data_IF_945035412229
#
_entry.id   IF_945035412229
#
_cell.length_a   1.000
_cell.length_b   1.000
_cell.length_c   1.000
_cell.angle_alpha   90.00
_cell.angle_beta   90.00
_cell.angle_gamma   90.00
#
_symmetry.space_group_name_H-M   'P 1'
#
loop_
_entity.id
_entity.type
_entity.pdbx_description
1 polymer ?
#
# COMPACT_ATOMS: atom_id res chain seq x y z
N UNK A 1 0.34 -0.88 -26.93
CA UNK A 1 0.87 -0.80 -25.40
C UNK A 1 -0.24 0.01 -24.88
N UNK A 2 -1.03 -0.51 -23.49
CA UNK A 2 -2.25 0.30 -22.83
C UNK A 2 -2.11 1.78 -22.58
N UNK A 3 -3.08 2.52 -22.87
CA UNK A 3 -3.00 4.00 -22.34
C UNK A 3 -2.64 4.10 -21.19
N UNK A 4 -2.14 5.07 -20.79
CA UNK A 4 -2.07 5.68 -19.61
C UNK A 4 -3.28 5.79 -18.96
N UNK A 5 -4.52 6.03 -19.09
CA UNK A 5 -5.71 5.71 -18.46
C UNK A 5 -6.17 4.69 -18.23
N UNK A 6 -6.18 3.87 -19.32
CA UNK A 6 -5.87 2.15 -19.11
C UNK A 6 -5.20 1.50 -18.00
N UNK A 7 -4.34 2.00 -17.86
CA UNK A 7 -3.12 1.62 -16.88
C UNK A 7 -3.65 2.25 -15.01
N UNK A 8 -4.54 3.66 -15.31
CA UNK A 8 -4.90 4.20 -14.10
C UNK A 8 -5.88 3.70 -13.54
N UNK A 9 -6.91 3.49 -14.76
CA UNK A 9 -8.43 2.57 -14.32
C UNK A 9 -8.00 1.39 -13.95
N UNK A 10 -6.97 0.43 -14.13
CA UNK A 10 -6.48 -1.11 -13.87
C UNK A 10 -5.96 -0.48 -12.27
N UNK A 11 -5.27 0.37 -12.11
CA UNK A 11 -4.80 0.98 -10.85
C UNK A 11 -6.21 1.57 -9.61
N UNK A 12 -6.89 2.30 -10.09
CA UNK A 12 -8.06 2.40 -9.44
C UNK A 12 -8.83 1.07 -9.05
N UNK A 13 -9.02 0.63 -10.14
CA UNK A 13 -9.80 -1.05 -9.51
C UNK A 13 -8.93 -1.61 -8.62
N UNK A 14 -7.87 -1.97 -8.87
CA UNK A 14 -7.15 -2.80 -7.83
C UNK A 14 -7.23 -2.00 -6.28
N UNK A 15 -6.87 -0.62 -5.87
CA UNK A 15 -7.24 0.20 -4.81
C UNK A 15 -8.25 -0.03 -4.37
N UNK A 16 -9.52 0.38 -4.77
CA UNK A 16 -11.10 -0.28 -4.53
C UNK A 16 -10.57 -1.42 -3.53
N UNK A 17 -10.51 -2.42 -4.39
CA UNK A 17 -10.17 -4.05 -3.79
C UNK A 17 -9.23 -4.15 -2.74
N UNK A 18 -8.71 -3.37 -2.52
CA UNK A 18 -6.94 -3.41 -1.65
C UNK A 18 -7.48 -2.79 -0.39
N UNK A 19 -7.84 -1.52 -0.34
CA UNK A 19 -9.41 -0.62 0.58
C UNK A 19 -9.91 -1.72 1.35
N UNK A 20 -10.95 -2.49 0.65
CA UNK A 20 -11.55 -3.17 1.08
C UNK A 20 -11.05 -4.64 1.86
N UNK A 21 -9.65 -4.58 0.92
CA UNK A 21 -9.38 -5.86 2.06
C UNK A 21 -8.33 -5.25 3.33
N UNK A 22 -7.77 -4.54 3.24
CA UNK A 22 -7.49 -3.84 4.61
C UNK A 22 -8.71 -3.50 5.20
N UNK A 23 -9.68 -3.12 4.72
CA UNK A 23 -11.18 -2.57 5.86
C UNK A 23 -11.27 -4.21 6.44
N UNK A 24 -11.28 -5.31 5.68
CA UNK A 24 -11.63 -6.54 6.46
C UNK A 24 -10.63 -7.16 7.18
N UNK A 25 -9.19 -6.93 6.96
CA UNK A 25 -8.07 -6.76 7.96
C UNK A 25 -7.80 -6.83 9.16
N UNK A 26 -8.17 -5.33 9.09
CA UNK A 26 -8.25 -4.32 10.05
C UNK A 26 -9.57 -4.07 11.04
N UNK A 27 -10.93 -4.89 10.75
CA UNK A 27 -12.35 -5.19 11.19
C UNK A 27 -12.63 -6.45 11.86
N UNK A 28 -13.50 -5.47 12.86
CA UNK A 28 -13.98 -6.64 14.11
C UNK A 28 -14.55 -7.88 13.26
N UNK A 29 -14.93 -8.18 12.58
CA UNK A 29 -15.35 -10.16 11.83
C UNK A 29 -13.68 -10.62 11.92
N UNK A 30 -13.22 -10.09 11.60
CA UNK A 30 -11.78 -10.82 11.11
C UNK A 30 -10.94 -10.46 12.97
N UNK A 31 -11.02 -10.06 13.03
CA UNK A 31 -10.02 -10.17 14.58
C UNK A 31 -11.26 -11.16 15.61
N UNK A 32 -12.91 -11.32 15.25
CA UNK A 32 -13.06 -12.28 16.16
C UNK A 32 -12.71 -13.81 15.71
N UNK A 33 -12.68 -13.64 14.00
CA UNK A 33 -12.10 -15.18 13.20
C UNK A 33 -10.87 -15.29 14.10
N UNK A 34 -10.20 -14.69 14.22
CA UNK A 34 -8.73 -14.63 14.98
C UNK A 34 -8.76 -15.28 15.87
N UNK A 35 -9.74 -14.43 16.90
CA UNK A 35 -9.48 -15.07 18.41
C UNK A 35 -10.16 -15.96 19.05
N UNK A 36 -11.36 -16.64 18.17
CA UNK A 36 -12.25 -17.82 17.96
C UNK A 36 -11.15 -18.89 17.34
N UNK A 37 -10.18 -18.70 16.49
CA UNK A 37 -9.42 -19.37 15.84
C UNK A 37 -7.99 -20.01 16.95
N UNK A 38 -7.82 -18.65 17.66
CA UNK A 38 -6.58 -19.03 18.78
C UNK A 38 -7.24 -20.00 19.54
N UNK A 39 -8.48 -19.52 20.14
CA UNK A 39 -9.03 -20.12 21.11
C UNK A 39 -9.13 -21.80 20.89
N UNK A 40 -9.37 -21.94 19.90
CA UNK A 40 -9.83 -23.79 19.59
C UNK A 40 -7.95 -24.44 19.33
N UNK A 41 -7.08 -23.36 18.67
CA UNK A 41 -6.00 -24.19 18.10
C UNK A 41 -5.29 -23.87 20.03
N UNK A 42 -5.35 -23.20 20.86
CA UNK A 42 -5.18 -23.36 22.47
C UNK A 42 -5.24 -24.78 23.26
N UNK A 43 -6.42 -26.10 22.58
CA UNK A 43 -6.93 -27.46 23.17
C UNK A 43 -8.21 -27.05 24.43
N UNK A 44 -8.40 -25.90 24.55
CA UNK A 44 -9.55 -25.58 25.48
C UNK A 44 -11.19 -25.98 25.16
N UNK A 45 -11.44 -25.77 23.76
CA UNK A 45 -12.25 -26.32 23.09
C UNK A 45 -12.49 -28.05 23.64
N UNK A 46 -11.44 -28.59 23.08
CA UNK A 46 -11.15 -29.97 23.25
C UNK A 46 -11.28 -30.37 24.99
N UNK A 47 -10.74 -29.67 25.73
CA UNK A 47 -10.65 -29.87 27.00
C UNK A 47 -11.75 -29.86 27.72
N UNK A 48 -12.81 -28.79 27.12
CA UNK A 48 -14.72 -28.98 27.91
C UNK A 48 -15.37 -29.83 27.31
N UNK A 49 -15.05 -30.14 25.82
CA UNK A 49 -15.75 -31.71 25.02
C UNK A 49 -15.63 -32.67 25.84
N UNK A 50 -14.58 -33.38 26.52
CA UNK A 50 -13.77 -34.27 26.83
C UNK A 50 -14.67 -33.91 28.16
N UNK A 51 -14.56 -33.19 29.07
CA UNK A 51 -15.09 -33.08 30.08
C UNK A 51 -16.82 -32.77 30.07
N UNK A 52 -17.43 -32.55 29.25
CA UNK A 52 -18.76 -32.44 28.78
C UNK A 52 -19.16 -34.44 28.62
N UNK A 53 -18.11 -35.32 27.83
CA UNK A 53 -18.49 -36.33 27.58
C UNK A 53 -18.32 -37.17 28.90
N UNK A 54 -17.53 -37.11 29.93
CA UNK A 54 -17.29 -37.60 30.90
C UNK A 54 -18.85 -37.53 31.74
N UNK A 55 -19.75 -36.71 31.64
CA UNK A 55 -20.45 -36.38 32.39
C UNK A 55 -22.07 -37.12 32.22
N UNK A 56 -22.45 -37.61 32.85
CA UNK A 56 -23.72 -38.45 32.91
C UNK A 56 -24.73 -38.46 33.63
N UNK A 57 -25.90 -38.61 33.14
CA UNK A 57 -27.39 -38.53 34.11
C UNK A 57 -28.01 -39.34 34.63
N UNK A 58 -27.37 -40.16 34.26
CA UNK A 58 -27.12 -42.00 34.94
C UNK A 58 -26.12 -41.89 35.43
N UNK A 59 -26.83 -42.04 37.50
CA UNK A 59 -25.88 -42.09 38.44
C UNK A 59 -24.98 -40.67 39.06
N UNK A 60 -25.93 -39.88 38.42
CA UNK A 60 -25.56 -38.35 39.01
C UNK A 60 -26.37 -38.01 40.15
N UNK A 61 -25.95 -37.22 41.14
CA UNK A 61 -26.62 -36.37 41.89
C UNK A 61 -27.92 -35.86 41.54
N UNK A 62 -28.17 -35.63 40.95
CA UNK A 62 -29.44 -35.15 40.10
C UNK A 62 -30.19 -36.25 39.96
N UNK A 63 -30.02 -36.90 39.53
CA UNK A 63 -31.10 -38.46 39.11
C UNK A 63 -30.85 -38.76 40.80
N UNK A 64 -30.30 -39.37 41.54
CA UNK A 64 -30.54 -39.59 42.97
C UNK A 64 -31.75 -38.85 43.34
N UNK A 65 -31.54 -37.38 43.65
CA UNK A 65 -32.50 -36.40 44.09
C UNK A 65 -34.17 -36.38 43.41
N UNK A 66 -33.18 -36.17 42.12
CA UNK A 66 -35.09 -36.82 41.17
C UNK A 66 -36.02 -37.75 42.05
N UNK A 67 -35.23 -38.94 41.70
CA UNK A 67 -35.76 -40.52 42.01
C UNK A 67 -36.27 -40.51 43.32
N UNK A 68 -35.46 -40.19 44.32
CA UNK A 68 -35.99 -39.77 45.72
C UNK A 68 -36.99 -38.97 45.98
N UNK A 69 -37.40 -37.65 45.25
CA UNK A 69 -38.39 -36.86 45.27
C UNK A 69 -39.31 -37.25 44.77
N UNK A 70 -39.25 -38.19 43.51
CA UNK A 70 -40.75 -38.73 43.03
C UNK A 70 -41.08 -40.13 43.77
N UNK A 71 -39.98 -40.39 44.34
CA UNK A 71 -40.76 -41.76 44.94
C UNK A 71 -41.00 -41.65 46.63
N UNK A 72 -41.00 -40.63 47.17
CA UNK A 72 -41.45 -39.92 48.41
C UNK A 72 -42.57 -39.04 47.51
N UNK A 73 -43.02 -38.73 46.65
CA UNK A 73 -44.20 -38.55 46.37
C UNK A 73 -45.28 -39.52 45.76
N UNK A 74 -44.98 -40.72 45.56
CA UNK A 74 -45.76 -41.77 45.69
C UNK A 74 -46.36 -42.26 46.88
N UNK A 75 -45.88 -41.97 48.03
CA UNK A 75 -46.19 -42.20 49.41
C UNK A 75 -47.42 -41.58 49.63
N UNK A 76 -48.70 -42.42 49.83
CA UNK A 76 -49.96 -41.96 50.51
C UNK A 76 -49.38 -40.98 51.90
N UNK A 77 -49.16 -41.17 52.74
CA UNK A 77 -48.81 -40.15 53.65
C UNK A 77 -48.24 -39.34 53.45
N UNK A 78 -47.33 -39.31 52.65
CA UNK A 78 -47.06 -37.75 51.87
C UNK A 78 -47.69 -37.05 51.40
N UNK A 79 -48.35 -38.31 50.35
CA UNK A 79 -49.67 -37.05 49.71
C UNK A 79 -50.91 -36.75 50.31
N UNK A 80 -51.26 -37.30 51.74
CA UNK A 80 -51.83 -36.84 52.75
C UNK A 80 -51.63 -35.71 53.26
N UNK A 81 -50.42 -35.61 53.86
CA UNK A 81 -50.01 -34.24 54.45
C UNK A 81 -49.52 -33.72 53.15
N UNK A 82 -49.45 -33.50 52.05
CA UNK A 82 -49.49 -32.20 51.47
C UNK A 82 -50.64 -31.84 50.93
N UNK A 83 -51.75 -32.36 50.91
CA UNK A 83 -53.27 -32.30 50.89
C UNK A 83 -53.68 -31.60 51.92
N UNK A 84 -53.22 -31.19 53.42
CA UNK A 84 -53.24 -30.96 54.79
C UNK A 84 -54.36 -31.80 55.28
N UNK A 85 -54.38 -33.29 55.03
CA UNK A 85 -55.06 -34.43 55.19
C UNK A 85 -53.97 -35.41 56.26
N UNK A 86 -52.96 -35.20 56.80
CA UNK A 86 -51.97 -36.26 57.26
C UNK A 86 -51.08 -35.42 57.45
N UNK A 87 -50.17 -35.78 58.59
CA UNK A 87 -49.25 -35.72 59.61
C UNK A 87 -47.86 -34.92 58.84
N UNK A 88 -47.90 -33.76 58.91
CA UNK A 88 -46.65 -32.61 58.20
C UNK A 88 -45.38 -32.34 58.92
N UNK A 89 -45.38 -33.22 60.37
CA UNK A 89 -44.02 -33.66 61.19
C UNK A 89 -43.50 -34.84 60.64
N UNK A 90 -44.19 -35.40 59.96
CA UNK A 90 -43.63 -37.41 59.38
C UNK A 90 -42.24 -36.54 58.53
N UNK A 91 -41.22 -37.23 58.95
CA UNK A 91 -39.67 -37.31 58.45
C UNK A 91 -39.68 -37.44 56.70
N UNK A 92 -40.51 -38.23 56.00
CA UNK A 92 -40.69 -38.37 54.71
C UNK A 92 -41.37 -37.57 53.95
N UNK A 93 -42.35 -36.67 54.64
CA UNK A 93 -42.79 -35.17 53.99
C UNK A 93 -41.97 -33.93 54.53
N UNK A 94 -41.08 -34.06 55.72
CA UNK A 94 -40.26 -32.87 55.84
C UNK A 94 -39.14 -33.09 54.50
N UNK A 95 -39.05 -34.24 54.13
CA UNK A 95 -37.55 -34.88 53.14
C UNK A 95 -37.88 -34.39 51.75
N UNK A 96 -39.53 -34.64 51.61
CA UNK A 96 -39.99 -34.43 50.41
C UNK A 96 -40.22 -32.88 50.23
N UNK A 97 -40.47 -32.02 51.13
CA UNK A 97 -40.32 -30.97 51.02
C UNK A 97 -39.21 -30.47 50.76
N UNK A 98 -38.09 -30.76 51.45
CA UNK A 98 -36.64 -29.90 51.40
C UNK A 98 -36.86 -30.54 49.64
N UNK A 99 -36.64 -31.46 49.46
CA UNK A 99 -36.41 -32.14 48.24
C UNK A 99 -37.02 -30.83 46.91
N UNK A 100 -38.40 -30.71 47.48
CA UNK A 100 -39.25 -30.07 46.89
C UNK A 100 -38.51 -28.37 46.50
N UNK A 101 -38.17 -27.53 47.65
CA UNK A 101 -37.29 -26.62 47.17
C UNK A 101 -36.23 -26.49 46.15
N UNK A 102 -35.32 -27.64 46.20
CA UNK A 102 -34.36 -28.04 45.87
C UNK A 102 -34.79 -28.15 43.92
N UNK A 103 -35.17 -29.53 43.79
CA UNK A 103 -35.52 -29.55 42.76
C UNK A 103 -36.50 -28.69 41.63
N UNK A 104 -37.45 -28.24 42.23
CA UNK A 104 -38.51 -27.50 41.43
C UNK A 104 -37.28 -26.02 40.91
N UNK A 105 -36.30 -25.63 41.75
CA UNK A 105 -35.57 -24.60 40.80
C UNK A 105 -35.41 -24.76 39.76
N UNK A 106 -35.60 -23.31 39.06
CA UNK A 106 -34.35 -23.36 37.71
C UNK A 106 -33.31 -24.04 37.74
N UNK A 107 -32.16 -23.48 38.27
CA UNK A 107 -31.10 -24.32 37.93
C UNK A 107 -30.68 -25.93 38.01
N UNK A 108 -31.41 -26.14 39.07
CA UNK A 108 -31.55 -28.44 38.81
C UNK A 108 -32.19 -28.18 38.09
N UNK A 109 -33.42 -27.48 37.46
CA UNK A 109 -34.03 -28.26 35.91
C UNK A 109 -33.01 -28.28 35.63
N UNK A 110 -32.44 -26.81 34.94
CA UNK A 110 -31.26 -27.01 33.52
C UNK A 110 -30.62 -27.70 33.80
N UNK A 111 -29.91 -28.10 34.94
CA UNK A 111 -28.73 -28.90 35.25
C UNK A 111 -29.12 -30.47 34.81
N UNK A 112 -30.43 -31.07 34.91
CA UNK A 112 -31.05 -32.37 34.58
C UNK A 112 -30.88 -32.24 33.34
N UNK A 113 -31.63 -30.86 32.40
CA UNK A 113 -31.65 -31.11 30.83
C UNK A 113 -30.41 -31.10 30.27
N UNK A 114 -28.94 -30.62 30.82
CA UNK A 114 -27.89 -30.80 30.52
C UNK A 114 -27.97 -32.05 29.97
N UNK A 115 -27.46 -32.50 31.56
CA UNK A 115 -27.29 -33.66 31.69
C UNK A 115 -27.51 -34.68 31.04
N UNK A 116 -28.96 -34.32 30.44
CA UNK A 116 -29.93 -35.42 29.81
C UNK A 116 -29.65 -34.94 27.99
N UNK A 117 -29.19 -33.98 28.34
CA UNK A 117 -28.65 -33.44 26.79
C UNK A 117 -27.90 -35.12 26.02
N UNK A 118 -28.12 -34.94 24.47
CA UNK A 118 -27.19 -35.68 23.76
C UNK A 118 -26.20 -34.90 23.06
N UNK A 119 -26.43 -33.83 22.87
CA UNK A 119 -25.04 -32.95 22.69
C UNK A 119 -24.96 -32.04 23.82
N UNK A 120 -24.28 -31.81 24.95
CA UNK A 120 -23.89 -31.56 25.87
C UNK A 120 -22.76 -30.34 25.60
N UNK A 121 -21.97 -30.45 25.01
CA UNK A 121 -21.09 -29.32 24.38
C UNK A 121 -21.35 -28.09 24.01
N UNK A 122 -22.93 -28.88 22.74
CA UNK A 122 -23.16 -27.28 21.74
C UNK A 122 -23.76 -26.17 22.98
N UNK A 123 -24.18 -26.92 23.84
CA UNK A 123 -24.76 -26.07 24.93
C UNK A 123 -24.05 -25.31 26.29
N UNK A 124 -22.47 -25.69 25.89
CA UNK A 124 -21.19 -24.99 26.77
C UNK A 124 -21.65 -23.60 25.81
N UNK A 125 -20.25 -22.38 26.31
CA UNK A 125 -19.82 -21.37 25.65
C UNK A 125 -18.24 -21.91 25.00
N UNK A 126 -17.71 -22.94 24.57
CA UNK A 126 -16.96 -23.82 24.48
C UNK A 126 -17.72 -23.93 23.00
N UNK A 127 -18.87 -25.09 23.16
CA UNK A 127 -19.18 -24.81 21.65
C UNK A 127 -20.01 -24.29 20.88
N UNK A 128 -20.75 -22.86 21.80
CA UNK A 128 -20.76 -21.66 20.98
C UNK A 128 -20.02 -21.10 20.14
N UNK A 129 -18.86 -20.93 21.04
CA UNK A 129 -17.66 -20.60 20.42
C UNK A 129 -17.03 -21.38 18.80
N UNK A 130 -16.96 -22.45 18.73
CA UNK A 130 -16.73 -23.10 18.18
C UNK A 130 -17.83 -23.29 16.70
N UNK A 131 -18.85 -23.14 17.10
CA UNK A 131 -19.55 -23.20 16.12
C UNK A 131 -20.12 -22.06 15.64
N UNK A 132 -20.19 -20.52 15.55
CA UNK A 132 -19.65 -19.38 15.78
C UNK A 132 -18.38 -18.98 14.90
N UNK A 133 -17.05 -19.75 15.23
CA UNK A 133 -15.81 -20.26 14.31
C UNK A 133 -16.42 -21.14 13.05
N UNK A 134 -17.32 -22.00 12.98
CA UNK A 134 -17.60 -22.98 11.78
C UNK A 134 -18.17 -21.71 10.93
N UNK A 135 -19.05 -20.72 11.67
CA UNK A 135 -19.61 -19.97 11.05
C UNK A 135 -18.70 -18.78 9.97
N UNK A 136 -18.09 -18.31 10.81
CA UNK A 136 -17.20 -16.75 10.36
C UNK A 136 -15.94 -17.70 9.28
N UNK A 137 -15.59 -19.18 9.30
CA UNK A 137 -15.02 -19.71 8.79
C UNK A 137 -15.63 -19.83 7.21
N UNK A 138 -17.08 -19.70 6.84
CA UNK A 138 -17.54 -20.53 5.71
C UNK A 138 -17.81 -19.20 5.08
N UNK A 139 -17.39 -17.81 5.76
CA UNK A 139 -18.22 -16.25 5.27
C UNK A 139 -17.95 -16.23 4.29
N UNK A 140 -18.50 -15.63 2.79
CA UNK A 140 -18.06 -15.37 1.33
C UNK A 140 -16.69 -14.39 1.95
N UNK A 141 -17.14 -13.43 2.73
CA UNK A 141 -15.57 -12.57 2.83
C UNK A 141 -14.71 -12.89 3.49
N UNK A 142 -14.41 -13.42 4.23
CA UNK A 142 -13.43 -14.53 4.94
C UNK A 142 -12.29 -15.37 4.01
N UNK A 143 -13.77 -15.98 2.77
CA UNK A 143 -12.62 -17.00 1.75
C UNK A 143 -12.40 -16.00 0.54
N UNK A 144 -12.92 -14.45 0.29
CA UNK A 144 -12.59 -13.42 -0.69
C UNK A 144 -11.36 -13.32 0.07
N UNK A 145 -11.08 -12.86 1.19
CA UNK A 145 -9.89 -12.40 1.72
C UNK A 145 -8.49 -12.95 1.87
N UNK A 146 -8.79 -14.32 2.21
CA UNK A 146 -8.25 -15.57 2.12
C UNK A 146 -7.53 -15.38 0.59
N UNK A 147 -8.24 -15.22 -0.53
CA UNK A 147 -8.36 -15.53 -1.87
C UNK A 147 -6.83 -14.19 -2.31
N UNK A 148 -7.58 -12.97 -2.09
CA UNK A 148 -7.30 -12.33 -2.26
C UNK A 148 -5.69 -11.97 -1.41
N UNK A 149 -5.68 -12.46 0.06
CA UNK A 149 -4.37 -12.51 0.30
C UNK A 149 -3.03 -12.82 -0.44
N UNK A 150 -3.75 -14.32 -1.59
CA UNK A 150 -2.35 -15.18 -2.10
C UNK A 150 -2.01 -14.41 -3.20
N UNK A 151 -2.91 -12.96 -3.53
CA UNK A 151 -2.33 -12.31 -5.10
C UNK A 151 -1.37 -11.77 -4.91
N UNK A 152 -0.37 -12.30 -5.90
CA UNK A 152 0.82 -11.31 -5.65
C UNK A 152 1.26 -10.09 -5.64
N UNK A 153 -0.06 -9.58 -6.55
CA UNK A 153 -0.21 -8.16 -6.25
C UNK A 153 -1.04 -7.58 -5.06
N UNK A 154 -1.44 -8.35 -4.45
CA UNK A 154 -1.87 -7.91 -2.88
C UNK A 154 -0.56 -8.14 -1.88
N UNK A 155 0.26 -9.36 -2.26
CA UNK A 155 1.40 -9.23 -1.23
C UNK A 155 2.77 -8.40 -1.61
N UNK A 156 2.58 -8.02 -3.03
CA UNK A 156 3.40 -6.66 -2.90
C UNK A 156 3.03 -5.28 -2.47
N UNK A 157 2.19 -4.85 -2.43
CA UNK A 157 1.29 -3.93 -2.30
C UNK A 157 1.34 -3.62 -0.06
N UNK A 158 1.31 -5.01 -0.15
CA UNK A 158 1.29 -4.97 1.31
C UNK A 158 3.13 -4.71 1.87
N UNK A 159 3.86 -5.18 1.59
CA UNK A 159 5.29 -4.77 1.09
C UNK A 159 5.52 -3.49 1.07
N UNK A 160 4.84 -3.16 0.07
CA UNK A 160 5.47 -1.78 0.09
C UNK A 160 4.14 -0.62 0.55
N UNK A 161 4.92 0.85 0.51
CA UNK A 161 4.28 2.13 1.55
C UNK A 161 4.93 3.02 0.31
N UNK A 162 3.90 4.19 -0.18
CA UNK A 162 4.07 5.48 -0.87
C UNK A 162 5.21 6.22 -0.05
N UNK A 163 6.43 6.48 -0.16
CA UNK A 163 7.19 7.06 0.18
C UNK A 163 7.49 8.71 -0.55
N UNK A 164 6.96 9.08 -2.17
CA UNK A 164 6.62 10.20 -1.97
C UNK A 164 5.68 10.27 -3.09
N UNK A 165 4.46 11.28 -3.28
CA UNK A 165 3.81 11.38 -4.19
C UNK A 165 3.08 12.78 -4.17
N UNK A 166 3.48 13.47 -5.72
CA UNK A 166 2.96 14.86 -6.13
C UNK A 166 2.36 14.69 -7.09
N UNK A 167 0.97 15.31 -6.98
CA UNK A 167 0.02 15.44 -8.33
C UNK A 167 -0.33 16.64 -8.57
N UNK A 168 0.71 17.90 -8.12
CA UNK A 168 0.51 19.37 -8.30
C UNK A 168 -1.23 20.19 -8.51
N UNK A 169 -1.83 19.54 -7.23
CA UNK A 169 -3.24 19.59 -7.17
C UNK A 169 -3.55 21.11 -6.70
N UNK A 170 -1.97 20.97 -5.60
CA UNK A 170 -2.26 22.61 -4.80
C UNK A 170 -1.85 23.99 -5.74
N UNK A 171 -2.14 23.59 -7.46
CA UNK A 171 -2.26 25.01 -7.71
C UNK A 171 -0.54 25.51 -7.85
N UNK A 172 0.38 25.16 -7.14
CA UNK A 172 1.51 25.84 -6.85
C UNK A 172 2.91 24.59 -6.63
N UNK A 173 4.13 25.04 -7.09
CA UNK A 173 5.30 23.72 -7.03
C UNK A 173 5.79 24.06 -4.79
N UNK A 174 5.60 23.44 -4.02
CA UNK A 174 6.04 23.49 -2.76
C UNK A 174 7.28 23.61 -3.11
N UNK A 175 8.50 24.67 -2.11
CA UNK A 175 9.47 24.80 -2.58
C UNK A 175 10.03 24.39 -1.35
N UNK A 176 9.23 23.46 -0.38
CA UNK A 176 10.02 22.44 0.62
C UNK A 176 10.35 21.27 0.16
N UNK A 177 10.07 20.84 -0.77
CA UNK A 177 9.71 19.61 -1.80
C UNK A 177 10.93 20.05 -3.39
N UNK A 178 10.74 21.09 -4.06
CA UNK A 178 11.47 21.32 -5.45
C UNK A 178 12.30 22.66 -5.37
N UNK A 179 13.21 21.87 -5.70
CA UNK A 179 14.09 23.12 -5.98
C UNK A 179 13.87 23.51 -7.39
N UNK A 180 13.97 25.01 -7.63
CA UNK A 180 14.14 25.34 -9.16
C UNK A 180 15.15 25.46 -9.82
N UNK A 181 16.34 25.07 -9.25
CA UNK A 181 17.53 24.95 -9.62
C UNK A 181 18.53 23.57 -9.25
N UNK A 182 19.71 23.73 -9.72
CA UNK A 182 20.56 22.25 -9.43
C UNK A 182 20.35 22.15 -8.19
N UNK A 183 20.85 21.47 -7.74
CA UNK A 183 21.06 21.28 -5.91
C UNK A 183 22.65 21.92 -5.64
N UNK A 184 23.32 21.73 -6.68
CA UNK A 184 25.14 22.53 -6.45
C UNK A 184 25.02 23.84 -6.67
N UNK A 185 23.46 24.38 -7.13
CA UNK A 185 23.60 25.68 -7.46
C UNK A 185 22.81 26.66 -6.20
N UNK A 186 21.82 25.37 -5.45
CA UNK A 186 21.12 26.01 -4.35
C UNK A 186 22.77 25.90 -3.21
N UNK A 187 23.37 25.06 -3.44
CA UNK A 187 24.50 24.68 -2.17
C UNK A 187 25.32 25.45 -1.87
N UNK A 188 25.76 26.14 -3.15
CA UNK A 188 27.14 26.96 -3.55
C UNK A 188 26.70 28.26 -3.83
N UNK A 189 25.93 28.80 -4.24
CA UNK A 189 25.72 30.25 -5.20
C UNK A 189 24.28 30.77 -4.14
N UNK A 190 23.04 29.83 -4.13
CA UNK A 190 21.98 30.70 -4.37
C UNK A 190 21.19 30.90 -5.05
N UNK A 191 21.83 30.59 -6.42
CA UNK A 191 21.86 31.47 -8.02
C UNK A 191 21.44 29.96 -8.79
N UNK A 192 20.57 30.06 -9.50
CA UNK A 192 20.18 29.02 -10.69
C UNK A 192 21.64 29.59 -11.86
N UNK A 193 22.45 28.37 -12.54
CA UNK A 193 23.01 28.20 -13.33
C UNK A 193 22.99 27.13 -14.51
N UNK A 194 23.87 26.98 -15.62
CA UNK A 194 23.81 25.80 -16.38
C UNK A 194 24.94 26.29 -16.81
N UNK A 195 25.60 24.89 -17.57
CA UNK A 195 26.64 24.51 -18.27
C UNK A 195 27.21 25.77 -19.23
N UNK A 196 28.59 26.06 -19.46
CA UNK A 196 28.93 26.52 -20.33
C UNK A 196 28.52 26.12 -21.67
N UNK A 197 28.18 24.85 -22.16
CA UNK A 197 27.99 24.35 -23.19
C UNK A 197 26.65 24.42 -23.57
N UNK A 198 25.97 24.87 -22.78
CA UNK A 198 24.39 24.69 -22.84
C UNK A 198 23.88 25.57 -23.85
N UNK A 199 23.03 25.76 -24.49
CA UNK A 199 22.50 26.71 -25.26
C UNK A 199 21.62 27.05 -24.75
N UNK A 200 20.79 26.54 -23.94
CA UNK A 200 19.50 27.48 -22.91
C UNK A 200 20.54 27.53 -21.34
N UNK A 201 19.66 28.71 -20.61
CA UNK A 201 19.66 28.97 -19.19
C UNK A 201 19.11 28.80 -18.19
N UNK A 202 18.59 28.07 -17.33
CA UNK A 202 18.06 27.91 -16.45
C UNK A 202 17.66 28.84 -15.51
N UNK A 203 15.93 29.36 -15.51
CA UNK A 203 15.57 30.46 -14.68
C UNK A 203 15.29 30.03 -13.38
N UNK A 204 15.37 31.03 -12.44
CA UNK A 204 14.93 30.94 -11.00
C UNK A 204 13.36 30.67 -10.82
N UNK A 205 12.54 29.60 -11.55
CA UNK A 205 10.95 29.46 -11.78
C UNK A 205 10.79 30.30 -12.92
N UNK A 206 11.23 31.16 -13.46
CA UNK A 206 10.58 31.86 -14.85
C UNK A 206 9.80 31.10 -15.95
N UNK A 207 10.43 29.64 -15.78
CA UNK A 207 9.62 28.61 -16.76
C UNK A 207 9.30 27.68 -16.50
N UNK A 208 8.51 27.76 -15.15
CA UNK A 208 8.11 26.57 -14.45
C UNK A 208 6.63 27.39 -14.24
N UNK A 209 5.45 26.73 -14.62
CA UNK A 209 4.19 26.96 -14.14
C UNK A 209 3.50 25.73 -13.35
N UNK A 210 2.53 25.79 -12.69
CA UNK A 210 1.20 24.54 -12.48
C UNK A 210 -0.28 25.33 -12.72
N UNK A 211 -0.53 24.55 -13.73
CA UNK A 211 -1.40 24.62 -14.52
C UNK A 211 -2.47 23.57 -14.24
N UNK A 212 -3.95 23.28 -13.95
CA UNK A 212 -4.87 21.96 -14.42
C UNK A 212 -3.90 21.29 -13.85
N UNK A 213 -3.47 20.56 -12.49
CA UNK A 213 -2.94 20.42 -11.36
C UNK A 213 -1.80 19.40 -12.26
N UNK A 214 -1.13 20.07 -13.28
CA UNK A 214 0.25 19.69 -13.62
C UNK A 214 0.84 20.39 -14.04
N UNK A 215 2.53 20.65 -13.64
CA UNK A 215 3.74 20.82 -13.93
C UNK A 215 4.44 21.20 -15.34
N UNK A 216 4.49 22.55 -15.25
CA UNK A 216 4.64 22.68 -16.98
C UNK A 216 6.16 23.38 -17.09
N UNK A 217 7.08 22.98 -17.59
CA UNK A 217 8.76 22.86 -17.77
C UNK A 217 8.17 23.73 -19.48
N UNK A 218 8.99 25.01 -19.64
CA UNK A 218 9.07 25.48 -20.83
C UNK A 218 10.22 26.19 -21.23
N UNK A 219 10.34 25.58 -22.59
CA UNK A 219 11.53 26.41 -23.03
C UNK A 219 11.36 26.83 -23.84
N UNK A 220 12.09 27.90 -24.33
CA UNK A 220 11.51 28.97 -25.52
C UNK A 220 12.88 30.23 -25.73
N UNK A 221 12.61 30.37 -26.87
CA UNK A 221 13.93 31.46 -27.59
C UNK A 221 13.91 32.77 -26.62
N UNK A 222 14.56 33.38 -25.84
CA UNK A 222 14.68 34.24 -25.12
C UNK A 222 15.83 34.73 -24.66
N UNK A 223 16.12 36.16 -24.98
CA UNK A 223 17.48 36.22 -24.48
C UNK A 223 17.77 36.35 -23.11
N UNK A 224 18.84 36.02 -22.14
CA UNK A 224 19.04 36.25 -20.94
C UNK A 224 20.38 36.30 -20.63
N UNK A 225 20.96 36.95 -19.25
CA UNK A 225 22.00 36.70 -18.93
C UNK A 225 21.74 35.50 -18.07
N UNK A 226 22.85 34.98 -17.76
CA UNK A 226 22.77 33.90 -16.63
C UNK A 226 24.60 33.39 -16.06
N UNK A 227 24.20 32.40 -14.65
CA UNK A 227 25.69 32.13 -14.77
C UNK A 227 25.73 30.71 -15.29
N UNK A 228 27.09 30.49 -15.48
CA UNK A 228 27.12 29.45 -16.36
C UNK A 228 28.67 28.72 -15.20
N UNK A 229 28.44 26.79 -15.27
CA UNK A 229 29.35 26.98 -14.69
C UNK A 229 30.61 26.20 -15.95
N UNK A 230 31.74 26.80 -15.81
CA UNK A 230 33.12 26.22 -16.46
C UNK A 230 33.60 25.46 -15.58
N UNK A 231 34.32 24.16 -16.00
CA UNK A 231 35.40 23.10 -15.27
C UNK A 231 36.66 24.05 -15.41
N UNK A 232 36.85 24.66 -15.68
CA UNK A 232 37.99 25.13 -15.23
C UNK A 232 38.38 26.47 -14.64
N UNK A 233 37.18 27.58 -14.84
CA UNK A 233 37.27 28.68 -14.24
C UNK A 233 35.85 28.87 -13.42
N UNK A 234 35.32 27.95 -13.23
CA UNK A 234 34.17 27.72 -11.92
C UNK A 234 33.22 28.53 -12.49
N UNK A 235 32.26 29.48 -11.81
CA UNK A 235 31.26 30.24 -12.40
C UNK A 235 31.21 31.72 -13.14
N UNK A 236 30.84 31.74 -14.17
CA UNK A 236 30.91 32.91 -15.22
C UNK A 236 29.75 33.43 -15.62
N UNK A 237 29.36 35.25 -15.72
CA UNK A 237 28.34 35.01 -16.85
C UNK A 237 28.59 34.92 -18.15
N UNK A 238 27.09 34.69 -18.47
CA UNK A 238 27.23 34.28 -19.70
C UNK A 238 25.75 34.49 -20.59
N UNK A 239 26.02 35.19 -21.80
CA UNK A 239 24.47 35.20 -22.75
C UNK A 239 23.88 33.85 -23.13
N UNK A 240 22.49 33.33 -22.98
CA UNK A 240 21.59 32.54 -23.45
C UNK A 240 21.31 33.41 -24.30
N UNK A 241 20.66 32.45 -25.59
CA UNK A 241 19.61 32.82 -26.56
C UNK A 241 18.09 31.92 -25.86
N UNK A 242 18.30 30.98 -25.35
CA UNK A 242 16.94 30.50 -24.58
C UNK A 242 17.06 30.47 -23.17
N UNK A 243 15.99 30.14 -22.36
CA UNK A 243 15.54 29.66 -21.08
C UNK A 243 14.94 28.61 -21.09
N UNK A 244 15.29 28.11 -20.30
CA UNK A 244 14.11 26.73 -19.48
C UNK A 244 14.37 26.89 -18.05
N UNK A 245 13.83 25.91 -17.62
CA UNK A 245 13.17 25.45 -15.91
C UNK A 245 13.83 23.70 -16.14
N UNK A 246 14.10 23.95 -14.73
CA UNK A 246 14.61 22.31 -14.14
C UNK A 246 13.69 22.63 -12.25
N UNK A 247 13.03 21.60 -11.85
CA UNK A 247 12.95 21.20 -10.43
C UNK A 247 13.79 20.00 -9.99
N UNK A 248 13.93 19.64 -8.41
CA UNK A 248 14.71 18.44 -8.37
C UNK A 248 13.66 18.93 -6.64
N UNK A 249 14.58 17.31 -5.97
CA UNK A 249 13.86 17.06 -4.96
C UNK A 249 15.27 17.00 -4.18
N UNK A 250 16.48 17.42 -4.44
CA UNK A 250 18.02 17.09 -3.85
C UNK A 250 18.22 17.41 -2.45
N UNK A 251 17.25 18.15 -2.00
CA UNK A 251 17.14 18.53 -0.43
C UNK A 251 16.44 17.93 0.06
N UNK A 252 14.89 17.13 -0.35
CA UNK A 252 13.94 17.14 0.44
C UNK A 252 13.59 15.72 0.44
N UNK A 253 14.24 14.64 -0.80
CA UNK A 253 13.31 13.38 -0.93
C UNK A 253 14.28 12.78 -2.21
N UNK A 254 15.61 11.68 -1.54
CA UNK A 254 16.04 10.74 -2.38
C UNK A 254 15.52 9.70 -1.81
N UNK A 255 15.75 8.37 -3.04
CA UNK A 255 15.20 7.50 -2.72
C UNK A 255 16.54 6.19 -3.35
N UNK A 256 16.29 5.11 -2.44
CA UNK A 256 17.00 3.62 -2.96
C UNK A 256 16.19 2.57 -2.78
N UNK A 257 16.36 2.01 -3.75
CA UNK A 257 15.18 1.39 -4.33
C UNK A 257 13.73 1.08 -4.43
N UNK A 258 12.79 0.34 -4.96
CA UNK A 258 11.50 0.72 -4.95
C UNK A 258 10.79 0.98 -6.46
N UNK A 259 9.85 1.48 -6.48
CA UNK A 259 9.41 2.16 -7.85
C UNK A 259 9.24 3.68 -8.18
N UNK A 260 9.89 4.22 -8.90
CA UNK A 260 9.44 5.37 -9.08
C UNK A 260 8.42 5.53 -11.03
N UNK A 261 7.18 6.16 -10.62
CA UNK A 261 6.35 6.41 -11.67
C UNK A 261 6.20 7.45 -11.83
N UNK A 262 5.87 8.36 -13.03
CA UNK A 262 5.84 9.82 -13.37
C UNK A 262 4.98 9.61 -14.57
N UNK A 263 3.91 10.14 -14.21
CA UNK A 263 3.05 10.45 -16.15
C UNK A 263 3.15 11.92 -16.61
N UNK A 264 3.67 11.75 -17.25
CA UNK A 264 4.32 12.57 -18.50
C UNK A 264 3.78 13.15 -19.92
N UNK A 265 3.95 14.09 -20.53
CA UNK A 265 3.66 14.31 -21.81
C UNK A 265 4.65 15.44 -22.17
N UNK A 266 5.15 15.52 -23.13
CA UNK A 266 6.37 16.72 -23.63
C UNK A 266 5.89 17.01 -25.30
N UNK A 267 6.24 18.18 -25.86
CA UNK A 267 6.39 18.59 -26.96
C UNK A 267 7.50 19.43 -27.21
N UNK A 268 8.22 19.74 -28.50
CA UNK A 268 9.35 20.54 -28.74
C UNK A 268 9.39 20.29 -30.33
N UNK A 269 10.59 20.93 -30.91
CA UNK A 269 11.16 20.85 -32.27
C UNK A 269 12.38 19.78 -31.91
N UNK A 270 12.79 19.22 -33.14
CA UNK A 270 13.80 18.47 -33.08
C UNK A 270 15.55 19.33 -32.17
N UNK A 271 16.03 18.76 -31.69
CA UNK A 271 16.91 19.16 -30.89
C UNK A 271 16.45 19.59 -29.32
N UNK A 272 15.11 19.59 -29.03
CA UNK A 272 15.00 19.42 -28.08
C UNK A 272 15.10 18.10 -26.86
N UNK A 273 15.77 18.72 -25.40
CA UNK A 273 15.92 17.09 -24.90
C UNK A 273 15.32 17.47 -23.33
N UNK A 274 14.13 16.79 -23.22
CA UNK A 274 13.58 16.59 -22.05
C UNK A 274 13.60 15.33 -21.54
N UNK A 275 14.33 15.61 -20.13
CA UNK A 275 14.38 14.64 -19.35
C UNK A 275 14.06 13.83 -17.95
N UNK A 276 13.52 13.05 -17.79
CA UNK A 276 13.45 13.12 -15.89
C UNK A 276 14.56 11.96 -15.38
N UNK A 277 15.27 12.04 -14.83
CA UNK A 277 16.74 11.44 -14.15
C UNK A 277 16.40 11.60 -12.55
N UNK A 278 17.30 9.91 -12.22
CA UNK A 278 17.82 9.93 -11.25
C UNK A 278 19.37 10.37 -10.81
N UNK A 279 20.09 11.29 -9.92
CA UNK A 279 21.73 11.16 -9.72
C UNK A 279 21.54 11.55 -8.15
N UNK A 280 22.91 11.29 -7.86
CA UNK A 280 22.72 11.61 -6.57
C UNK A 280 23.95 12.62 -6.04
N UNK A 281 24.74 13.11 -5.24
CA UNK A 281 26.12 14.27 -5.54
C UNK A 281 27.03 14.65 -6.47
N UNK A 282 27.42 13.39 -7.52
CA UNK A 282 28.26 13.27 -7.92
C UNK A 282 27.46 12.86 -9.15
N UNK A 283 27.69 13.67 -10.39
CA UNK A 283 27.76 13.54 -11.96
C UNK A 283 27.00 11.53 -12.04
N UNK A 284 27.95 10.57 -11.74
CA UNK A 284 26.88 9.43 -11.39
C UNK A 284 27.33 9.06 -10.22
N UNK A 285 26.31 7.77 -9.66
CA UNK A 285 25.72 7.32 -10.94
C UNK A 285 24.47 8.03 -11.58
N UNK A 286 23.97 8.30 -12.63
CA UNK A 286 23.31 8.59 -13.26
C UNK A 286 22.05 7.80 -13.75
N UNK A 287 20.82 7.69 -13.33
CA UNK A 287 19.39 6.78 -14.13
C UNK A 287 18.60 7.97 -14.88
N UNK A 288 18.83 7.66 -16.22
CA UNK A 288 17.38 8.12 -16.96
C UNK A 288 16.73 7.76 -17.21
N UNK A 289 15.49 7.91 -16.41
CA UNK A 289 13.87 7.05 -17.08
C UNK A 289 13.40 7.30 -18.00
N UNK A 290 13.84 8.48 -18.57
CA UNK A 290 13.34 9.19 -19.91
C UNK A 290 14.34 10.25 -20.31
N UNK A 291 14.78 10.30 -21.60
CA UNK A 291 15.61 11.04 -22.14
C UNK A 291 14.87 11.06 -23.53
N UNK A 292 14.13 12.63 -24.26
CA UNK A 292 13.44 12.40 -25.92
C UNK A 292 14.60 12.32 -26.24
N UNK A 293 14.71 12.22 -27.44
CA UNK A 293 15.63 11.96 -28.36
C UNK A 293 15.84 13.71 -28.98
N UNK A 294 16.57 14.18 -29.73
CA UNK A 294 17.14 14.93 -30.04
C UNK A 294 16.64 15.03 -31.63
N UNK A 295 17.13 14.09 -32.23
CA UNK A 295 16.88 14.14 -34.02
C UNK A 295 15.03 13.30 -34.48
N UNK A 296 14.64 12.78 -33.22
CA UNK A 296 13.53 11.72 -33.32
C UNK A 296 12.08 12.55 -31.93
N UNK A 297 11.29 13.53 -32.50
CA UNK A 297 10.61 14.06 -31.06
C UNK A 297 9.68 12.67 -30.51
N UNK A 298 9.06 11.94 -31.48
CA UNK A 298 8.66 10.93 -30.80
C UNK A 298 9.04 9.52 -30.18
N UNK A 299 10.67 9.90 -30.00
CA UNK A 299 11.06 8.55 -30.06
C UNK A 299 12.07 9.41 -28.02
N UNK A 300 11.89 7.92 -27.27
CA UNK A 300 12.72 8.29 -26.02
C UNK A 300 13.66 7.52 -25.81
N UNK A 301 14.70 7.58 -24.81
CA UNK A 301 15.24 6.72 -24.64
C UNK A 301 15.58 6.28 -22.70
N UNK A 302 15.85 5.08 -22.42
CA UNK A 302 16.31 4.91 -20.81
C UNK A 302 17.84 5.17 -21.08
N UNK A 303 18.90 5.69 -19.95
CA UNK A 303 19.95 5.80 -20.35
C UNK A 303 20.71 5.74 -18.81
N UNK A 304 21.29 4.36 -18.20
CA UNK A 304 22.54 4.55 -16.96
C UNK A 304 23.83 4.31 -17.41
N UNK A 305 24.15 5.54 -16.36
CA UNK A 305 25.64 5.45 -16.51
C UNK A 305 26.35 5.52 -15.01
N UNK A 306 26.72 4.76 -15.22
CA UNK A 306 26.94 3.92 -13.68
C UNK A 306 28.45 5.04 -12.96
N UNK A 307 29.38 4.91 -13.83
CA UNK A 307 30.35 5.70 -13.77
C UNK A 307 30.27 6.61 -14.87
N UNK A 308 31.47 8.16 -13.85
CA UNK A 308 31.71 9.26 -14.96
C UNK A 308 33.10 8.67 -15.87
N UNK A 309 32.40 8.73 -17.23
CA UNK A 309 33.14 8.60 -18.52
C UNK A 309 33.19 7.10 -18.87
N UNK A 310 32.37 5.93 -18.04
CA UNK A 310 31.95 4.95 -18.33
C UNK A 310 30.80 5.22 -19.97
N UNK A 311 30.72 4.12 -20.95
CA UNK A 311 29.49 3.77 -21.68
C UNK A 311 28.61 3.67 -21.59
N UNK A 312 27.44 4.55 -21.35
CA UNK A 312 26.52 4.24 -20.46
C UNK A 312 25.62 3.03 -21.38
N UNK A 313 24.55 2.47 -20.46
CA UNK A 313 23.78 1.31 -21.31
C UNK A 313 22.50 2.04 -21.49
N UNK A 314 21.98 1.94 -22.47
CA UNK A 314 21.07 2.86 -23.37
C UNK A 314 20.40 1.35 -24.16
N UNK A 315 18.99 2.12 -24.27
CA UNK A 315 18.02 1.50 -24.96
C UNK A 315 16.52 1.96 -25.43
N UNK A 316 16.10 2.29 -26.80
CA UNK A 316 15.68 3.51 -27.22
C UNK A 316 13.81 2.60 -27.64
N UNK A 317 13.30 3.75 -27.33
CA UNK A 317 11.85 3.29 -27.93
C UNK A 317 11.43 4.54 -28.96
N UNK A 318 10.51 4.14 -30.30
CA UNK A 318 9.96 4.85 -30.52
C UNK A 318 8.48 4.67 -30.48
N UNK A 319 7.80 5.75 -31.75
CA UNK A 319 6.36 5.41 -32.26
C UNK A 319 5.67 5.96 -30.76
N UNK A 320 5.86 7.03 -29.73
CA UNK A 320 5.17 7.27 -28.89
C UNK A 320 4.27 8.52 -29.16
N UNK A 321 3.31 8.49 -28.35
CA UNK A 321 2.28 9.44 -28.51
C UNK A 321 2.56 11.06 -27.96
N UNK A 322 3.23 11.22 -28.46
CA UNK A 322 4.24 12.90 -28.55
C UNK A 322 3.11 13.72 -28.85
N UNK A 323 3.32 14.56 -28.15
CA UNK A 323 2.38 16.37 -28.08
C UNK A 323 1.03 15.69 -27.77
N UNK A 324 0.23 14.65 -27.78
CA UNK A 324 -0.99 14.53 -28.03
C UNK A 324 -1.25 13.40 -26.64
N UNK A 325 -0.73 13.09 -25.79
CA UNK A 325 -1.04 11.93 -25.13
C UNK A 325 -0.11 11.76 -23.88
N UNK A 326 -0.73 11.98 -22.38
CA UNK A 326 0.26 11.68 -21.50
C UNK A 326 0.40 9.88 -21.39
N UNK A 327 1.36 9.87 -21.16
CA UNK A 327 2.21 8.18 -20.78
C UNK A 327 3.09 7.95 -19.51
N UNK A 328 3.14 6.75 -19.28
CA UNK A 328 3.21 6.52 -17.64
C UNK A 328 4.99 6.23 -18.02
N UNK A 329 5.58 6.74 -17.65
CA UNK A 329 7.21 6.23 -17.51
C UNK A 329 7.21 5.74 -15.89
N UNK A 330 8.11 4.17 -16.04
CA UNK A 330 8.28 3.58 -14.20
C UNK A 330 9.64 3.32 -14.10
N UNK A 331 10.34 2.74 -13.56
CA UNK A 331 11.48 2.74 -12.57
C UNK A 331 11.22 1.61 -11.70
N UNK A 332 11.39 0.22 -11.73
CA UNK A 332 11.07 -0.91 -10.91
C UNK A 332 13.05 -0.66 -10.39
N UNK A 333 13.08 -0.58 -9.34
CA UNK A 333 14.73 -0.37 -8.81
C UNK A 333 15.14 -1.21 -7.96
N UNK A 334 15.38 -2.99 -7.52
CA UNK A 334 15.92 -3.37 -6.92
C UNK A 334 17.14 -3.43 -6.69
N UNK A 335 17.88 -4.24 -5.45
CA UNK A 335 18.79 -4.83 -5.29
C UNK A 335 19.57 -5.47 -6.49
N UNK A 336 18.80 -6.05 -6.83
CA UNK A 336 19.43 -7.07 -8.19
C UNK A 336 19.23 -5.96 -9.43
N UNK A 337 18.64 -5.91 -9.84
CA UNK A 337 18.43 -4.67 -11.01
C UNK A 337 17.29 -3.78 -10.92
N UNK A 338 17.27 -2.79 -12.21
CA UNK A 338 16.50 -2.04 -12.58
C UNK A 338 16.07 -2.37 -13.95
N UNK A 339 14.44 -2.13 -13.69
CA UNK A 339 13.94 -2.43 -15.20
C UNK A 339 12.91 -0.85 -15.59
N UNK A 340 13.42 -0.72 -16.49
CA UNK A 340 12.29 0.54 -17.30
C UNK A 340 10.83 0.54 -17.80
N UNK A 341 9.95 0.89 -18.02
CA UNK A 341 8.69 0.66 -18.50
C UNK A 341 7.78 1.90 -18.92
N UNK A 342 7.08 1.68 -19.60
CA UNK A 342 6.38 2.83 -20.63
C UNK A 342 5.11 2.10 -20.60
N UNK A 343 4.39 3.00 -19.95
CA UNK A 343 2.83 2.21 -19.44
C UNK A 343 2.81 1.27 -18.80
N UNK A 344 3.72 0.56 -18.18
CA UNK A 344 3.87 -0.75 -17.41
C UNK A 344 4.31 -1.93 -18.65
N UNK A 345 4.84 -1.87 -19.49
CA UNK A 345 5.36 -2.44 -20.26
C UNK A 345 6.29 -2.48 -20.28
N UNK A 346 7.89 -3.11 -20.15
CA UNK A 346 8.90 -2.95 -20.13
C UNK A 346 9.62 -2.89 -21.34
N UNK A 347 10.67 -1.91 -21.20
CA UNK A 347 11.60 -1.66 -22.57
C UNK A 347 13.14 -1.74 -22.41
N UNK A 348 13.87 -1.23 -21.53
CA UNK A 348 15.17 -1.93 -20.66
C UNK A 348 15.64 -2.58 -19.36
N UNK A 349 16.77 -3.39 -19.23
CA UNK A 349 16.95 -3.76 -18.20
C UNK A 349 18.02 -3.49 -18.20
N UNK A 350 18.66 -3.71 -16.85
CA UNK A 350 19.52 -3.34 -15.95
C UNK A 350 20.01 -4.05 -14.78
N UNK A 351 21.02 -5.17 -14.90
CA UNK A 351 21.43 -6.11 -14.01
C UNK A 351 22.79 -5.49 -13.86
N UNK A 352 22.99 -6.06 -12.20
CA UNK A 352 24.69 -5.34 -12.07
C UNK A 352 25.20 -3.94 -11.95
N UNK A 353 25.86 -3.96 -10.92
CA UNK A 353 26.64 -2.39 -11.17
C UNK A 353 25.87 -1.19 -10.61
N UNK A 354 24.49 -1.73 -10.37
CA UNK A 354 23.30 -0.50 -9.20
C UNK A 354 24.16 0.33 -8.38
N UNK A 355 23.11 1.50 -8.43
CA UNK A 355 23.63 3.00 -7.71
C UNK A 355 23.28 1.90 -6.08
N UNK A 356 23.95 2.51 -4.95
CA UNK A 356 23.78 1.60 -3.74
C UNK A 356 23.69 3.19 -2.57
N UNK A 357 23.85 4.38 -3.14
CA UNK A 357 23.46 5.57 -2.64
C UNK A 357 21.79 6.06 -2.90
N UNK A 358 21.36 6.62 -1.93
CA UNK A 358 19.91 7.64 -2.72
C UNK A 358 20.20 7.98 -3.76
N UNK A 359 19.34 8.40 -4.47
CA UNK A 359 19.58 9.01 -5.35
C UNK A 359 18.10 10.16 -5.19
N UNK A 360 18.42 11.31 -5.86
CA UNK A 360 16.93 12.17 -6.00
C UNK A 360 16.62 12.41 -7.36
N UNK A 361 15.29 13.37 -7.60
CA UNK A 361 15.23 13.48 -8.92
C UNK A 361 15.23 14.51 -9.69
N UNK A 362 15.41 14.63 -10.93
CA UNK A 362 15.40 15.80 -11.55
C UNK A 362 14.51 15.79 -13.15
N UNK A 363 13.57 16.81 -12.77
CA UNK A 363 12.93 17.36 -14.15
C UNK A 363 13.66 18.54 -14.65
N UNK A 364 14.01 18.34 -15.83
CA UNK A 364 14.51 19.61 -16.78
C UNK A 364 14.58 19.23 -18.67
N UNK A 365 14.56 20.45 -18.96
CA UNK A 365 14.97 20.17 -20.55
C UNK A 365 15.99 21.06 -20.84
N UNK A 366 16.64 20.54 -21.99
CA UNK A 366 17.94 21.05 -22.69
C UNK A 366 17.50 20.99 -24.25
N UNK A 367 18.36 21.71 -24.28
CA UNK A 367 18.98 22.10 -26.13
C UNK A 367 20.25 21.35 -26.48
N UNK A 368 20.08 20.27 -27.40
CA UNK A 368 20.85 19.65 -27.57
C UNK A 368 22.09 20.57 -28.39
N UNK A 369 23.61 20.24 -28.66
CA UNK A 369 24.53 20.97 -29.39
C UNK A 369 23.95 21.16 -30.91
N UNK A 370 24.15 22.48 -31.44
CA UNK A 370 24.13 22.32 -32.87
C UNK A 370 22.58 22.67 -33.12
N UNK A 371 21.47 22.73 -32.41
CA UNK A 371 20.28 22.91 -32.74
C UNK A 371 19.94 24.38 -32.39
N UNK A 372 19.12 24.86 -32.86
CA UNK A 372 18.36 26.39 -33.13
C UNK A 372 17.17 26.44 -32.60
N UNK A 373 16.53 25.83 -32.30
CA UNK A 373 14.49 25.71 -31.71
C UNK A 373 14.17 27.10 -32.01
N UNK A 374 13.13 27.09 -32.62
CA UNK A 374 12.25 28.30 -32.40
C UNK A 374 10.79 28.66 -31.86
N UNK A 375 10.48 27.44 -31.64
CA UNK A 375 9.62 27.69 -31.14
C UNK A 375 9.29 27.03 -29.30
N UNK A 376 8.27 27.30 -28.64
CA UNK A 376 8.31 26.87 -27.21
C UNK A 376 7.99 25.77 -27.11
N UNK A 377 9.15 24.94 -26.57
CA UNK A 377 8.54 23.05 -26.15
C UNK A 377 8.25 23.13 -24.27
N UNK A 378 7.70 21.76 -24.08
CA UNK A 378 6.75 22.10 -22.99
C UNK A 378 6.97 20.48 -22.65
N UNK A 379 7.67 20.24 -21.32
CA UNK A 379 7.49 19.10 -20.35
C UNK A 379 6.25 19.46 -19.80
N UNK A 380 5.37 18.97 -19.19
CA UNK A 380 4.08 18.65 -18.85
C UNK A 380 4.11 17.31 -17.90
N UNK A 381 4.01 17.08 -16.45
CA UNK A 381 3.96 16.09 -15.67
C UNK A 381 2.56 16.69 -14.42
N UNK A 382 2.00 15.29 -14.66
CA UNK A 382 0.81 15.18 -14.19
C UNK A 382 0.62 14.74 -12.95
N UNK A 383 1.62 13.48 -12.79
CA UNK A 383 2.48 13.27 -11.14
C UNK A 383 3.44 12.11 -10.89
N UNK A 384 3.48 12.32 -9.99
CA UNK A 384 5.29 12.01 -9.87
C UNK A 384 5.03 11.18 -8.41
N UNK A 385 5.09 9.59 -8.53
CA UNK A 385 5.03 8.60 -7.51
C UNK A 385 6.50 7.61 -7.22
N UNK A 386 6.49 7.77 -6.02
CA UNK A 386 7.81 6.85 -5.19
C UNK A 386 6.90 5.62 -4.22
N UNK A 387 7.19 4.20 -4.78
CA UNK A 387 6.97 3.35 -3.39
C UNK A 387 8.09 2.74 -3.27
N UNK A 388 8.47 2.43 -2.05
CA UNK A 388 9.28 1.86 -1.64
C UNK A 388 8.81 0.59 -0.49
N UNK A 389 9.84 -1.01 -0.35
CA UNK A 389 9.13 -2.03 0.86
C UNK A 389 9.28 -0.64 1.70
N UNK A 390 8.44 -1.49 2.52
CA UNK A 390 7.76 -0.71 4.10
C UNK A 390 9.27 -1.20 4.90
N UNK A 391 9.84 -0.43 5.76
CA UNK A 391 10.95 -1.30 7.10
C UNK A 391 9.88 -1.66 8.03
N UNK A 392 10.37 -2.48 8.08
CA UNK A 392 10.01 -3.71 9.22
C UNK A 392 10.24 -3.07 10.75
#
# INVERSE_FOLDING_TARGET
MPSAGKIEARRKAFMTRYTRFQAYENGQEFARYKALRDYVDSGEAERVREECRLQSYAGSREAGLLEEYNQLGHLRHVQDAAKGKGDTQNPDYLRYRALQQEVETPEFRERVNYLKSKDKFALTEAGRKLAELNTLSRSKELKWYESMRQKPEIQRYVQEQEVFFEDFASGSLDSKVWLKRFFWGEAMLGKPYSFVGDAQCYTDGANLRVENSCLIISTRPEDAQAMAWDTKLGFIPKNYKYTSGLVNTGQSFRMREGRLEAKIRFSGEPGIVHSLYLCGDKAAPQVDLFRSVPENPKAIRGVYSPQQGSRPAQEQVGNLPFATEFFILGLEWTSSKMVWTINGVPYMEQVGGLPTEPLYLVLTTTIAPGYEPHGEARLEVDWVRCTAKRRG
#
